data_IF_122369779237
#
_entry.id   IF_122369779237
#
_cell.length_a   1.000
_cell.length_b   1.000
_cell.length_c   1.000
_cell.angle_alpha   90.00
_cell.angle_beta   90.00
_cell.angle_gamma   90.00
#
_symmetry.space_group_name_H-M   'P 1'
#
loop_
_entity.id
_entity.type
_entity.pdbx_description
1 polymer ?
#
# COMPACT_ATOMS: atom_id res chain seq x y z
N UNK A 1 -13.60 -33.05 1.57
CA UNK A 1 -15.15 -33.41 0.76
C UNK A 1 -15.88 -32.56 -0.55
N UNK A 2 -15.51 -31.45 -0.48
CA UNK A 2 -16.45 -30.61 -2.21
C UNK A 2 -15.25 -30.50 -2.67
N UNK A 3 -13.91 -30.71 -2.94
CA UNK A 3 -13.97 -31.36 -3.84
C UNK A 3 -13.43 -32.22 -4.51
N UNK A 4 -13.77 -33.67 -3.72
CA UNK A 4 -14.49 -34.66 -4.47
C UNK A 4 -15.36 -34.97 -4.79
N UNK A 5 -16.70 -34.32 -4.29
CA UNK A 5 -18.01 -33.88 -5.31
C UNK A 5 -18.02 -33.53 -6.01
N UNK A 6 -17.34 -32.36 -6.59
CA UNK A 6 -17.15 -31.12 -7.52
C UNK A 6 -15.66 -30.67 -7.83
N UNK A 7 -15.20 -31.99 -9.08
CA UNK A 7 -13.93 -31.58 -9.19
C UNK A 7 -13.51 -30.36 -10.55
N UNK A 8 -14.90 -30.22 -11.26
CA UNK A 8 -14.39 -29.41 -12.36
C UNK A 8 -15.01 -27.65 -11.90
N UNK A 9 -15.89 -27.75 -11.03
CA UNK A 9 -16.29 -26.81 -9.87
C UNK A 9 -15.42 -25.46 -9.52
N UNK A 10 -14.44 -26.66 -8.29
CA UNK A 10 -12.62 -26.42 -7.83
C UNK A 10 -12.37 -26.09 -8.49
N UNK A 11 -12.40 -26.59 -9.44
CA UNK A 11 -10.93 -25.89 -10.94
C UNK A 11 -11.54 -24.32 -11.64
N UNK A 12 -12.70 -24.52 -11.73
CA UNK A 12 -13.35 -23.13 -11.97
C UNK A 12 -12.74 -21.75 -10.56
N UNK A 13 -13.87 -22.38 -9.58
CA UNK A 13 -13.20 -21.45 -8.85
C UNK A 13 -11.55 -21.14 -8.26
N UNK A 14 -10.69 -22.20 -8.65
CA UNK A 14 -9.43 -21.38 -8.40
C UNK A 14 -8.69 -20.83 -9.65
N UNK A 15 -9.14 -20.97 -10.86
CA UNK A 15 -9.17 -20.49 -12.13
C UNK A 15 -9.47 -18.66 -11.98
N UNK A 16 -11.15 -18.43 -11.39
CA UNK A 16 -11.35 -17.12 -11.52
C UNK A 16 -10.54 -16.38 -9.70
N UNK A 17 -10.11 -17.22 -9.09
CA UNK A 17 -9.30 -16.57 -7.85
C UNK A 17 -8.17 -16.34 -8.19
N UNK A 18 -7.14 -17.00 -9.31
CA UNK A 18 -6.24 -16.91 -9.84
C UNK A 18 -6.00 -15.47 -10.74
N UNK A 19 -7.19 -15.48 -11.29
CA UNK A 19 -7.38 -14.01 -12.31
C UNK A 19 -7.91 -12.82 -11.26
N UNK A 20 -8.98 -13.20 -10.36
CA UNK A 20 -8.76 -11.89 -9.47
C UNK A 20 -7.26 -11.35 -8.86
N UNK A 21 -6.32 -12.31 -8.37
CA UNK A 21 -5.80 -12.29 -7.53
C UNK A 21 -4.35 -11.37 -8.76
N UNK A 22 -4.37 -12.05 -9.96
CA UNK A 22 -3.22 -11.12 -10.74
C UNK A 22 -3.65 -9.90 -11.32
N UNK A 23 -5.43 -9.55 -11.55
CA UNK A 23 -5.94 -8.43 -11.58
C UNK A 23 -5.12 -7.53 -10.80
N UNK A 24 -5.91 -7.51 -9.50
CA UNK A 24 -5.33 -7.23 -8.13
C UNK A 24 -3.78 -6.25 -8.14
N UNK A 25 -3.07 -7.29 -8.66
CA UNK A 25 -1.43 -7.23 -8.04
C UNK A 25 -1.06 -6.10 -9.64
N UNK A 26 -1.28 -6.76 -10.78
CA UNK A 26 -1.38 -5.92 -12.19
C UNK A 26 -2.00 -4.71 -12.19
N UNK A 27 -3.11 -4.14 -11.39
CA UNK A 27 -3.77 -3.02 -10.81
C UNK A 27 -2.60 -2.24 -10.49
N UNK A 28 -2.03 -2.18 -9.99
CA UNK A 28 -1.19 -1.33 -9.18
C UNK A 28 0.31 -1.07 -9.50
N UNK A 29 0.79 -2.05 -10.60
CA UNK A 29 2.42 -2.34 -11.27
C UNK A 29 2.11 -1.39 -12.36
N UNK A 30 1.33 -1.07 -13.16
CA UNK A 30 1.72 0.16 -14.51
C UNK A 30 1.01 1.84 -13.82
N UNK A 31 0.04 1.83 -12.57
CA UNK A 31 -0.49 2.84 -12.25
C UNK A 31 1.16 3.67 -11.63
N UNK A 32 2.48 3.10 -11.25
CA UNK A 32 3.27 3.41 -10.96
C UNK A 32 3.97 4.80 -11.12
N UNK A 33 3.52 5.38 -12.06
CA UNK A 33 3.84 6.42 -12.95
C UNK A 33 2.14 7.53 -12.76
N UNK A 34 1.52 7.17 -12.10
CA UNK A 34 0.21 7.93 -11.63
C UNK A 34 -0.29 8.02 -10.19
N UNK A 35 0.96 7.63 -9.75
CA UNK A 35 0.88 7.12 -8.24
C UNK A 35 0.93 9.20 -7.44
N UNK A 36 0.61 9.82 -7.12
CA UNK A 36 1.12 10.81 -6.64
C UNK A 36 2.71 10.53 -5.67
N UNK A 37 3.32 12.06 -5.94
CA UNK A 37 4.60 11.70 -5.26
C UNK A 37 4.36 12.30 -3.79
N UNK A 38 4.17 10.84 -3.01
CA UNK A 38 3.85 10.81 -1.53
C UNK A 38 4.96 11.49 -0.68
N UNK A 39 5.32 12.68 -1.01
CA UNK A 39 6.45 13.52 0.58
C UNK A 39 5.62 13.32 1.71
N UNK A 40 6.90 13.48 2.75
CA UNK A 40 6.53 13.93 4.40
C UNK A 40 5.58 14.63 5.08
N UNK A 41 5.38 15.54 4.13
CA UNK A 41 3.87 16.06 4.40
C UNK A 41 2.33 15.44 4.15
N UNK A 42 2.65 14.54 3.75
CA UNK A 42 1.18 13.38 3.45
C UNK A 42 1.02 13.26 4.38
N UNK A 43 1.50 12.73 5.57
CA UNK A 43 1.46 11.64 6.86
C UNK A 43 0.99 12.49 7.65
N UNK A 44 -0.18 11.91 7.85
CA UNK A 44 -0.26 12.72 9.23
C UNK A 44 0.39 11.90 10.60
N UNK A 45 1.39 12.67 11.56
CA UNK A 45 1.91 12.07 12.74
C UNK A 45 0.86 11.07 13.36
N UNK A 46 1.19 10.12 13.31
CA UNK A 46 0.38 8.99 14.49
C UNK A 46 0.62 9.67 15.80
N UNK A 47 -0.40 10.19 16.21
CA UNK A 47 -0.72 10.14 17.52
C UNK A 47 -0.85 9.27 17.84
N UNK A 48 0.04 8.33 18.33
CA UNK A 48 0.18 7.58 19.14
C UNK A 48 0.74 7.82 20.69
N UNK A 49 -0.56 7.40 21.79
CA UNK A 49 -0.26 7.88 23.30
C UNK A 49 1.18 6.56 23.41
N UNK A 50 2.06 7.27 22.83
CA UNK A 50 3.56 7.09 23.97
C UNK A 50 4.85 7.89 23.71
N UNK A 51 5.05 8.99 24.59
CA UNK A 51 5.71 9.24 24.66
C UNK A 51 7.05 10.30 23.97
N UNK A 52 6.80 11.60 23.80
CA UNK A 52 7.85 12.23 23.69
C UNK A 52 9.34 11.95 23.82
N UNK A 53 9.77 12.40 21.85
CA UNK A 53 11.13 12.59 22.32
C UNK A 53 11.33 14.37 21.84
N UNK A 54 12.16 15.54 22.71
CA UNK A 54 11.58 16.50 22.46
C UNK A 54 12.53 17.05 21.04
N UNK A 55 11.40 18.14 20.41
CA UNK A 55 12.02 18.90 19.52
C UNK A 55 12.68 19.89 20.19
N UNK A 56 13.99 19.54 19.75
CA UNK A 56 15.41 20.68 20.18
C UNK A 56 16.02 21.06 19.70
N UNK A 57 16.12 21.63 18.43
CA UNK A 57 17.42 22.59 17.82
C UNK A 57 16.50 23.07 16.60
N UNK A 58 16.23 23.90 16.35
CA UNK A 58 15.92 25.44 15.81
C UNK A 58 17.41 26.25 15.28
N UNK A 59 18.17 26.35 13.78
CA UNK A 59 19.23 27.54 13.40
C UNK A 59 18.60 26.91 12.03
N UNK A 60 18.37 28.33 12.02
CA UNK A 60 18.49 29.43 10.61
C UNK A 60 19.59 28.81 9.60
N UNK A 61 19.02 29.59 7.96
CA UNK A 61 20.22 29.63 7.18
C UNK A 61 19.55 29.84 5.56
N UNK A 62 18.61 31.10 5.69
CA UNK A 62 18.38 31.36 4.51
C UNK A 62 19.27 32.46 4.05
N UNK A 63 19.83 32.09 2.83
CA UNK A 63 20.39 33.11 1.78
C UNK A 63 19.95 32.82 0.37
N UNK A 64 19.73 33.28 0.18
CA UNK A 64 19.10 33.57 -1.29
C UNK A 64 20.72 34.53 -2.06
N UNK A 65 21.15 34.08 -3.31
CA UNK A 65 21.79 34.78 -4.48
C UNK A 65 21.51 34.25 -5.43
#
# INVERSE_FOLDING_TARGET
RWKVLFPDEVSLAQKALKIKKSALISNFVSRSKDRPALGPDDFLPVQGDAETVDAKNANVGKSKK
#
